data_IF_741248072669
#
_entry.id   IF_741248072669
#
_cell.length_a   1.000
_cell.length_b   1.000
_cell.length_c   1.000
_cell.angle_alpha   90.00
_cell.angle_beta   90.00
_cell.angle_gamma   90.00
#
_symmetry.space_group_name_H-M   'P 1'
#
loop_
_entity.id
_entity.type
_entity.pdbx_description
1 polymer ?
#
# COMPACT_ATOMS: atom_id res chain seq x y z
N UNK A 1 2.34 -9.99 -17.77
CA UNK A 1 1.91 -8.74 -17.43
C UNK A 1 3.45 -7.82 -17.45
N UNK A 2 3.20 -6.68 -17.84
CA UNK A 2 4.87 -5.74 -17.67
C UNK A 2 4.76 -4.86 -16.56
N UNK A 3 5.62 -4.00 -15.93
CA UNK A 3 5.74 -3.14 -15.35
C UNK A 3 5.01 -1.83 -15.13
N UNK A 4 4.67 -1.76 -16.29
CA UNK A 4 3.62 -0.64 -16.71
C UNK A 4 2.09 -1.02 -16.35
N UNK A 5 1.92 -2.17 -17.05
CA UNK A 5 0.58 -2.98 -16.73
C UNK A 5 0.27 -2.97 -15.53
N UNK A 6 0.71 -3.11 -14.98
CA UNK A 6 1.09 -3.65 -13.20
C UNK A 6 1.14 -2.15 -12.30
N UNK A 7 1.09 -1.25 -12.86
CA UNK A 7 1.36 0.61 -13.01
C UNK A 7 -0.04 0.57 -13.38
N UNK A 8 -0.43 0.68 -14.19
CA UNK A 8 -1.79 1.13 -14.67
C UNK A 8 -2.84 0.55 -14.98
N UNK A 9 -3.29 -1.00 -14.82
CA UNK A 9 -4.19 -1.80 -14.81
C UNK A 9 -3.76 -2.83 -14.15
N UNK A 10 -3.81 -2.39 -13.21
CA UNK A 10 -3.87 -3.75 -11.79
C UNK A 10 -4.56 -4.47 -11.43
N UNK A 11 -4.72 -5.53 -11.43
CA UNK A 11 -5.72 -6.35 -10.83
C UNK A 11 -5.76 -6.68 -9.62
N UNK A 12 -4.63 -6.81 -8.66
CA UNK A 12 -4.47 -6.75 -7.20
C UNK A 12 -3.89 -6.25 -6.31
N UNK A 13 -4.04 -5.23 -5.54
CA UNK A 13 -3.44 -4.29 -5.39
C UNK A 13 -3.25 -4.39 -3.99
N UNK A 14 -2.33 -3.78 -3.14
CA UNK A 14 -2.43 -3.77 -1.56
C UNK A 14 -1.75 -2.57 -1.12
N UNK A 15 -2.55 -2.10 0.04
CA UNK A 15 -2.16 -0.65 0.92
C UNK A 15 -1.84 -1.36 1.97
N UNK A 16 -0.18 -0.83 1.97
CA UNK A 16 0.49 -0.77 3.35
C UNK A 16 0.61 0.52 4.48
N UNK A 17 0.37 0.47 5.22
CA UNK A 17 0.34 1.16 6.47
C UNK A 17 -0.85 1.90 6.82
N UNK A 18 -1.81 1.05 6.54
CA UNK A 18 -3.37 1.56 6.55
C UNK A 18 -3.45 1.99 7.89
N UNK A 19 -4.37 2.87 8.18
CA UNK A 19 -4.54 3.03 9.61
C UNK A 19 -6.28 3.39 9.46
N UNK A 20 -6.55 3.36 10.58
CA UNK A 20 -8.13 3.31 11.02
C UNK A 20 -7.97 5.12 11.53
N UNK A 21 -7.26 5.60 11.34
CA UNK A 21 -7.47 7.41 11.46
C UNK A 21 -7.61 8.05 9.93
N UNK A 22 -8.62 8.28 9.69
CA UNK A 22 -9.27 8.46 8.45
C UNK A 22 -8.06 10.20 8.07
N UNK A 23 -7.33 11.02 8.98
CA UNK A 23 -6.17 11.96 8.69
C UNK A 23 -4.92 11.31 8.04
N UNK A 24 -4.35 9.78 8.11
CA UNK A 24 -3.27 9.16 7.86
C UNK A 24 -3.20 8.88 6.39
N UNK A 25 -2.03 8.98 5.42
CA UNK A 25 -2.45 9.11 4.11
C UNK A 25 -2.62 7.80 3.61
N UNK A 26 -1.86 6.25 4.51
CA UNK A 26 -2.36 5.04 4.29
C UNK A 26 -3.68 4.67 3.97
N UNK A 27 -5.03 5.41 5.25
CA UNK A 27 -6.41 5.32 4.79
C UNK A 27 -7.06 6.04 4.13
N UNK A 28 -6.36 7.24 3.69
CA UNK A 28 -6.99 8.22 2.23
C UNK A 28 -6.31 7.64 1.31
N UNK A 29 -5.36 6.53 0.68
CA UNK A 29 -5.07 6.15 -0.40
C UNK A 29 -6.01 5.08 -0.68
N UNK A 30 -6.53 4.02 0.65
CA UNK A 30 -7.42 2.81 0.47
C UNK A 30 -8.88 3.07 0.16
N UNK A 31 -9.13 4.66 0.92
CA UNK A 31 -10.27 5.39 0.49
C UNK A 31 -10.71 5.55 -1.04
N UNK A 32 -9.84 6.01 -1.47
CA UNK A 32 -9.45 6.51 -2.82
C UNK A 32 -9.95 5.22 -3.34
N UNK A 33 -9.10 3.96 -3.37
CA UNK A 33 -8.67 2.91 -4.14
C UNK A 33 -10.41 2.69 -3.97
N UNK A 34 -10.94 2.01 -3.39
CA UNK A 34 -12.24 1.63 -2.82
C UNK A 34 -12.98 2.58 -3.54
N UNK A 35 -13.43 3.77 -3.32
CA UNK A 35 -14.46 5.01 -3.86
C UNK A 35 -14.37 5.34 -5.64
N UNK A 36 -12.99 4.65 -5.94
CA UNK A 36 -12.91 5.02 -7.46
C UNK A 36 -13.76 4.07 -8.22
N UNK A 37 -14.11 3.09 -7.19
CA UNK A 37 -14.39 1.38 -7.83
C UNK A 37 -13.24 0.47 -9.06
N UNK A 38 -12.96 0.50 -8.42
CA UNK A 38 -11.24 -0.41 -8.49
C UNK A 38 -11.53 -1.97 -8.68
N UNK A 39 -12.21 -2.34 -9.46
CA UNK A 39 -12.66 -3.72 -9.90
C UNK A 39 -11.89 -5.21 -9.48
N UNK A 40 -10.13 -4.60 -9.33
CA UNK A 40 -9.87 -5.74 -8.67
C UNK A 40 -9.95 -6.42 -7.14
N UNK A 41 -9.00 -6.77 -6.91
CA UNK A 41 -8.69 -7.69 -6.07
C UNK A 41 -8.14 -6.33 -5.11
N UNK A 42 -8.33 -6.05 -3.48
CA UNK A 42 -8.10 -4.90 -2.68
C UNK A 42 -7.71 -5.87 -1.43
N UNK A 43 -5.84 -5.59 -0.95
CA UNK A 43 -5.55 -5.93 0.21
C UNK A 43 -5.02 -4.98 1.05
N UNK A 44 -5.18 -4.67 2.72
CA UNK A 44 -5.11 -4.07 2.99
C UNK A 44 -4.27 -4.88 4.16
N UNK A 45 -2.74 -3.85 4.77
CA UNK A 45 -2.15 -4.62 6.06
C UNK A 45 -1.83 -3.87 6.87
N UNK A 46 -2.18 -3.85 7.88
CA UNK A 46 -1.90 -3.00 9.21
C UNK A 46 -1.88 -3.85 10.48
N UNK A 47 -0.79 -3.71 11.37
CA UNK A 47 -0.25 -4.84 12.27
C UNK A 47 -1.40 -5.16 13.46
N UNK A 48 -2.44 -4.26 13.43
CA UNK A 48 -3.66 -4.63 14.11
C UNK A 48 -4.26 -6.07 13.93
N UNK A 49 -4.15 -5.68 12.35
CA UNK A 49 -5.43 -6.83 11.58
C UNK A 49 -6.69 -6.84 11.37
N UNK A 50 -7.31 -5.29 12.52
CA UNK A 50 -8.64 -5.14 12.50
C UNK A 50 -8.80 -4.66 11.07
N UNK A 51 -10.51 -4.70 10.64
CA UNK A 51 -10.88 -4.14 9.89
C UNK A 51 -10.72 -2.79 9.64
N UNK A 52 -10.14 -2.24 8.55
CA UNK A 52 -10.42 -0.92 8.11
C UNK A 52 -11.66 -0.67 6.50
N UNK A 53 -12.05 0.53 7.12
CA UNK A 53 -13.15 0.42 5.65
C UNK A 53 -13.81 -0.62 5.66
N UNK A 54 -14.47 -1.48 6.22
CA UNK A 54 -14.92 -2.66 6.13
C UNK A 54 -14.50 -3.80 5.60
N UNK A 55 -13.15 -3.67 5.02
CA UNK A 55 -12.06 -4.77 4.91
C UNK A 55 -11.03 -5.33 5.39
N UNK A 56 -11.07 -6.79 4.93
CA UNK A 56 -10.09 -7.23 6.46
C UNK A 56 -8.61 -6.67 5.85
N UNK A 57 -8.01 -6.82 6.89
CA UNK A 57 -6.54 -6.65 6.88
C UNK A 57 -5.63 -7.38 7.17
N UNK A 58 -4.57 -7.91 6.99
CA UNK A 58 -3.21 -8.59 7.47
C UNK A 58 -2.57 -8.08 8.35
N UNK A 59 -1.97 -8.59 9.07
CA UNK A 59 -0.84 -7.75 9.77
C UNK A 59 0.46 -7.69 9.22
N UNK A 60 0.85 -8.23 8.51
CA UNK A 60 2.26 -7.83 7.77
C UNK A 60 2.28 -8.36 5.97
N UNK A 61 3.41 -8.21 5.39
CA UNK A 61 3.12 -8.46 4.08
C UNK A 61 3.70 -10.16 4.21
N UNK A 62 3.71 -10.93 4.83
CA UNK A 62 4.13 -12.49 4.84
C UNK A 62 2.70 -12.81 4.89
N UNK A 63 1.90 -12.00 5.47
CA UNK A 63 0.25 -12.67 5.18
C UNK A 63 0.17 -12.27 3.57
N UNK A 64 0.24 -11.72 2.84
CA UNK A 64 -0.11 -11.23 1.61
C UNK A 64 0.01 -12.30 0.35
N UNK A 65 -1.11 -12.55 -0.66
CA UNK A 65 -0.76 -13.41 -1.10
C UNK A 65 0.43 -13.28 -2.32
N UNK A 66 0.47 -14.28 -2.82
CA UNK A 66 1.66 -13.94 -4.35
C UNK A 66 1.08 -13.44 -5.24
N UNK A 67 1.87 -12.23 -5.76
CA UNK A 67 1.44 -12.12 -7.28
C UNK A 67 0.80 -10.29 -7.21
N UNK A 68 0.93 -9.75 -5.96
CA UNK A 68 0.30 -8.60 -5.98
C UNK A 68 0.97 -7.64 -7.23
N UNK A 69 0.29 -7.08 -7.96
CA UNK A 69 0.29 -6.07 -8.81
C UNK A 69 0.83 -4.92 -8.97
N UNK A 70 0.64 -4.43 -7.98
CA UNK A 70 0.64 -3.05 -7.13
C UNK A 70 0.81 -2.95 -5.87
N UNK A 71 1.90 -2.26 -5.11
CA UNK A 71 1.82 -2.12 -3.76
C UNK A 71 1.70 -0.51 -3.15
N UNK A 72 0.71 -0.35 -2.94
CA UNK A 72 0.90 1.26 -2.43
C UNK A 72 1.46 1.14 -0.77
N UNK A 73 2.55 1.97 -0.86
CA UNK A 73 3.57 1.55 0.35
C UNK A 73 3.65 3.42 1.00
N UNK A 74 2.88 2.88 2.05
CA UNK A 74 2.85 4.37 3.29
C UNK A 74 3.10 4.11 4.29
N UNK A 75 4.30 4.02 4.57
CA UNK A 75 5.03 3.81 6.11
C UNK A 75 6.05 4.77 6.48
N UNK A 76 6.53 4.64 7.75
CA UNK A 76 8.00 5.88 8.16
C UNK A 76 9.22 5.06 6.94
N UNK A 77 10.13 5.81 6.77
CA UNK A 77 11.43 5.22 6.14
C UNK A 77 12.02 4.13 6.68
N UNK A 78 12.25 4.08 8.10
CA UNK A 78 12.88 2.91 8.90
C UNK A 78 12.16 1.81 8.74
N UNK A 79 10.91 1.44 7.92
CA UNK A 79 9.90 0.56 7.78
C UNK A 79 10.21 0.15 6.42
N UNK A 80 10.50 0.97 5.04
CA UNK A 80 9.81 0.72 3.76
C UNK A 80 10.68 -0.48 3.27
N UNK A 81 12.37 -0.28 3.72
CA UNK A 81 13.13 -1.39 2.86
C UNK A 81 12.83 -2.88 3.01
N UNK A 82 12.29 -3.22 4.43
CA UNK A 82 11.64 -4.56 4.98
C UNK A 82 10.22 -4.65 4.61
N UNK A 83 9.53 -3.69 3.80
CA UNK A 83 8.16 -4.35 2.82
C UNK A 83 8.46 -4.60 2.09
N UNK A 84 9.79 -3.56 1.19
CA UNK A 84 9.72 -3.97 -0.21
C UNK A 84 10.72 -5.13 -0.57
N UNK A 85 11.59 -5.37 0.62
CA UNK A 85 12.00 -7.13 0.24
C UNK A 85 11.11 -7.84 0.89
N UNK A 86 10.21 -7.96 1.38
CA UNK A 86 9.02 -8.93 1.67
C UNK A 86 8.23 -9.12 0.34
N UNK A 87 8.15 -7.84 0.00
CA UNK A 87 7.00 -7.61 -1.48
C UNK A 87 7.69 -8.06 -2.70
N UNK A 88 9.41 -8.29 -2.74
CA UNK A 88 9.20 -8.68 -3.57
C UNK A 88 9.59 -10.41 -3.84
N UNK A 89 9.72 -10.68 -2.51
CA UNK A 89 9.99 -12.33 -2.50
C UNK A 89 8.82 -12.83 -2.78
N UNK A 90 7.74 -11.95 -2.32
CA UNK A 90 6.51 -12.93 -3.08
C UNK A 90 5.67 -12.37 -4.17
N UNK A 91 6.89 -11.44 -5.01
CA UNK A 91 6.55 -11.47 -6.63
C UNK A 91 5.75 -10.58 -7.08
N UNK A 92 5.67 -9.33 -5.78
CA UNK A 92 5.01 -7.88 -6.35
C UNK A 92 5.79 -7.18 -7.59
N UNK A 93 5.05 -6.85 -8.76
CA UNK A 93 5.48 -6.38 -9.78
C UNK A 93 5.89 -5.25 -9.35
N UNK A 94 5.13 -3.88 -8.90
CA UNK A 94 5.54 -2.54 -9.12
C UNK A 94 5.10 -2.16 -7.24
N UNK A 95 5.82 -1.19 -6.52
CA UNK A 95 5.81 -0.48 -5.43
C UNK A 95 5.72 1.00 -5.83
N UNK A 96 4.95 1.76 -5.16
CA UNK A 96 4.83 2.84 -4.87
C UNK A 96 4.92 3.31 -3.48
N UNK A 97 6.11 3.86 -3.32
CA UNK A 97 6.24 4.46 -2.10
C UNK A 97 5.90 5.66 -1.79
N UNK A 98 5.09 5.97 -1.02
CA UNK A 98 4.49 7.92 -0.49
C UNK A 98 4.84 7.83 0.73
N UNK A 99 5.16 9.23 1.37
CA UNK A 99 5.48 9.33 2.50
C UNK A 99 4.64 10.91 2.51
N UNK A 100 3.96 11.01 3.75
CA UNK A 100 3.21 12.04 4.35
C UNK A 100 3.75 13.60 4.56
N UNK A 101 5.12 12.92 4.98
CA UNK A 101 6.30 14.02 5.83
C UNK A 101 6.75 14.35 4.73
N UNK A 102 7.12 14.41 3.81
CA UNK A 102 7.67 14.46 2.20
C UNK A 102 7.78 16.03 2.15
N UNK A 103 6.44 16.32 1.77
CA UNK A 103 6.03 17.55 1.16
C UNK A 103 6.54 18.60 2.37
N UNK A 104 6.80 18.22 3.75
CA UNK A 104 7.27 19.36 4.83
C UNK A 104 8.54 19.88 4.75
N UNK A 105 9.49 18.30 4.14
CA UNK A 105 10.46 18.26 4.44
C UNK A 105 11.21 18.88 3.08
N UNK A 106 10.95 18.59 1.60
CA UNK A 106 10.51 19.68 0.93
C UNK A 106 10.22 20.92 0.68
N UNK A 107 9.97 21.19 1.57
CA UNK A 107 9.18 22.45 1.31
C UNK A 107 10.19 23.29 1.93
N UNK A 108 10.97 22.94 3.36
CA UNK A 108 11.73 23.93 3.98
C UNK A 108 13.01 23.79 3.25
N UNK A 109 13.40 22.35 2.68
CA UNK A 109 14.52 22.07 1.75
C UNK A 109 14.88 23.35 0.76
N UNK A 110 13.92 23.60 0.53
CA UNK A 110 13.58 24.27 -1.22
C UNK A 110 14.27 25.65 -0.40
#
# INVERSE_FOLDING_TARGET
MSALDALFSPTRVAVLGVSRNPAKLGHVLLKNVLGGGFPGEVFVVNPSGEPILERPSVRGVDALPRGIDLALVSLPPEAVLAAITGLAARGTRMAVILTSGFGEVGERGR
#
